data_IF_232443752738
#
_entry.id   IF_232443752738
#
_cell.length_a   1.000
_cell.length_b   1.000
_cell.length_c   1.000
_cell.angle_alpha   90.00
_cell.angle_beta   90.00
_cell.angle_gamma   90.00
#
_symmetry.space_group_name_H-M   'P 1'
#
loop_
_entity.id
_entity.type
_entity.pdbx_description
1 polymer ?
#
# COMPACT_ATOMS: atom_id res chain seq x y z
N UNK A 1 -26.58 8.26 24.50
CA UNK A 1 -25.31 9.14 24.21
C UNK A 1 -25.47 10.71 24.32
N UNK A 2 -25.37 11.22 22.60
CA UNK A 2 -25.84 12.74 22.86
C UNK A 2 -26.78 13.33 23.69
N UNK A 3 -27.66 12.59 23.83
CA UNK A 3 -29.07 13.70 24.93
C UNK A 3 -28.35 13.06 25.96
N UNK A 4 -27.88 12.25 26.44
CA UNK A 4 -26.96 12.15 28.22
C UNK A 4 -26.14 13.11 28.41
N UNK A 5 -25.04 13.50 26.83
CA UNK A 5 -24.45 14.42 27.33
C UNK A 5 -24.69 15.71 27.11
N UNK A 6 -25.70 15.95 26.47
CA UNK A 6 -26.32 17.08 26.33
C UNK A 6 -26.02 17.85 25.24
N UNK A 7 -24.94 17.21 24.23
CA UNK A 7 -24.71 17.57 23.03
C UNK A 7 -25.04 17.63 21.68
N UNK A 8 -26.71 17.45 21.54
CA UNK A 8 -27.58 17.47 20.68
C UNK A 8 -27.47 17.97 19.76
N UNK A 9 -27.76 19.38 20.65
CA UNK A 9 -28.07 20.68 19.86
C UNK A 9 -26.77 21.35 19.57
N UNK A 10 -25.48 20.83 19.15
CA UNK A 10 -24.46 21.30 19.14
C UNK A 10 -23.67 20.46 18.17
N UNK A 11 -24.47 19.28 17.67
CA UNK A 11 -23.92 18.54 16.90
C UNK A 11 -23.75 18.87 15.23
N UNK A 12 -23.05 19.33 14.93
CA UNK A 12 -23.18 20.06 13.26
C UNK A 12 -22.83 19.43 12.27
N UNK A 13 -21.89 18.26 12.33
CA UNK A 13 -21.35 17.36 11.52
C UNK A 13 -21.15 16.00 11.70
N UNK A 14 -21.34 15.04 10.99
CA UNK A 14 -20.60 13.72 11.04
C UNK A 14 -20.14 13.69 10.13
N UNK A 15 -18.81 12.77 10.07
CA UNK A 15 -18.09 12.41 9.19
C UNK A 15 -17.74 11.16 9.67
N UNK A 16 -18.07 10.14 8.39
CA UNK A 16 -18.06 8.46 8.30
C UNK A 16 -17.18 8.23 7.02
N UNK A 17 -16.28 6.91 6.52
CA UNK A 17 -15.99 6.66 5.40
C UNK A 17 -17.12 6.12 4.29
N UNK A 18 -16.62 5.96 3.25
CA UNK A 18 -17.43 6.01 2.11
C UNK A 18 -18.10 4.23 2.13
N UNK A 19 -18.65 3.80 3.30
CA UNK A 19 -19.13 2.06 3.09
C UNK A 19 -20.61 2.63 3.44
N UNK A 20 -20.96 1.92 2.23
CA UNK A 20 -22.66 1.28 3.00
C UNK A 20 -23.48 1.50 4.12
N UNK A 21 -22.96 0.30 5.06
CA UNK A 21 -23.08 0.81 6.17
C UNK A 21 -23.47 1.90 6.98
N UNK A 22 -23.03 3.05 6.47
CA UNK A 22 -22.84 4.60 6.96
C UNK A 22 -23.56 5.34 6.07
N UNK A 23 -24.14 5.11 4.84
CA UNK A 23 -25.24 5.49 3.91
C UNK A 23 -26.65 4.82 4.95
N UNK A 24 -27.10 3.86 5.22
CA UNK A 24 -27.84 3.37 6.09
C UNK A 24 -27.72 3.97 7.38
N UNK A 25 -26.93 3.85 7.91
CA UNK A 25 -26.84 4.55 9.58
C UNK A 25 -27.47 6.38 9.25
N UNK A 26 -26.74 6.82 8.42
CA UNK A 26 -27.18 8.81 8.07
C UNK A 26 -28.74 8.81 7.54
N UNK A 27 -29.19 8.00 6.86
CA UNK A 27 -30.71 7.62 6.54
C UNK A 27 -31.37 7.74 7.59
N UNK A 28 -31.29 6.57 8.26
CA UNK A 28 -32.14 6.18 9.82
C UNK A 28 -31.73 7.40 11.11
N UNK A 29 -30.71 8.51 11.09
CA UNK A 29 -29.97 9.27 11.71
C UNK A 29 -30.87 10.59 11.61
N UNK A 30 -30.85 10.98 10.14
CA UNK A 30 -31.18 12.38 9.41
C UNK A 30 -32.58 12.68 9.92
N UNK A 31 -33.35 11.51 10.11
CA UNK A 31 -34.73 11.90 10.81
C UNK A 31 -34.52 12.27 12.46
N UNK A 32 -33.46 12.22 13.08
CA UNK A 32 -33.38 12.10 14.15
C UNK A 32 -32.68 13.28 14.61
N UNK A 33 -31.33 13.27 13.73
CA UNK A 33 -30.25 14.63 14.04
C UNK A 33 -30.27 15.56 12.68
N UNK A 34 -30.49 16.37 12.91
CA UNK A 34 -29.80 17.56 11.84
C UNK A 34 -28.80 17.94 11.59
N UNK A 35 -27.81 17.07 11.47
CA UNK A 35 -26.54 17.07 11.05
C UNK A 35 -26.08 16.86 9.91
N UNK A 36 -25.39 17.62 9.31
CA UNK A 36 -24.40 17.34 7.74
C UNK A 36 -23.74 16.04 7.93
N UNK A 37 -23.82 15.23 7.37
CA UNK A 37 -22.96 14.76 6.74
C UNK A 37 -21.92 14.80 5.78
N UNK A 38 -20.87 13.91 6.22
CA UNK A 38 -19.49 14.63 4.93
C UNK A 38 -18.78 13.08 4.68
N UNK A 39 -18.39 12.75 3.74
CA UNK A 39 -17.97 11.60 3.33
C UNK A 39 -16.11 11.88 3.81
N UNK A 40 -15.63 11.04 4.35
CA UNK A 40 -14.14 10.89 4.39
C UNK A 40 -12.98 11.34 3.49
N UNK A 41 -12.95 12.43 3.15
CA UNK A 41 -12.04 12.75 2.05
C UNK A 41 -11.07 12.43 1.89
N UNK A 42 -9.92 10.99 3.05
CA UNK A 42 -9.04 10.09 2.88
C UNK A 42 -9.71 9.17 1.98
N UNK A 43 -10.92 8.70 2.40
CA UNK A 43 -11.26 7.57 1.80
C UNK A 43 -11.38 7.98 0.10
N UNK A 44 -12.55 8.68 -0.21
CA UNK A 44 -12.38 9.50 -1.85
C UNK A 44 -10.75 9.11 -2.23
N UNK A 45 -10.12 9.92 -1.64
CA UNK A 45 -8.79 10.20 -2.57
C UNK A 45 -7.90 8.87 -2.78
N UNK A 46 -8.33 8.05 -1.80
CA UNK A 46 -7.83 6.47 -1.75
C UNK A 46 -8.92 5.18 -2.94
N UNK A 47 -9.96 5.93 -3.31
CA UNK A 47 -10.36 5.56 -3.99
C UNK A 47 -9.80 5.51 -5.28
N UNK A 48 -10.00 7.08 -5.75
CA UNK A 48 -9.49 7.40 -6.76
C UNK A 48 -7.89 7.06 -7.10
N UNK A 49 -7.47 7.00 -5.70
CA UNK A 49 -5.89 6.29 -6.86
C UNK A 49 -5.68 4.82 -7.11
N UNK A 50 -6.68 3.72 -6.34
CA UNK A 50 -6.88 2.76 -6.79
C UNK A 50 -7.37 2.36 -8.12
N UNK A 51 -8.41 3.77 -8.70
CA UNK A 51 -8.79 3.70 -9.79
C UNK A 51 -7.88 3.81 -11.10
N UNK A 52 -7.16 5.11 -10.31
CA UNK A 52 -5.75 5.09 -10.96
C UNK A 52 -5.03 3.82 -11.60
N UNK A 53 -4.53 3.35 -10.73
CA UNK A 53 -3.82 2.13 -10.81
C UNK A 53 -4.25 0.98 -11.70
N UNK A 54 -5.31 0.54 -11.52
CA UNK A 54 -6.28 0.13 -12.19
C UNK A 54 -6.17 0.00 -13.90
N UNK A 55 -6.59 1.50 -14.26
CA UNK A 55 -6.08 2.34 -15.10
C UNK A 55 -4.61 1.70 -16.03
N UNK A 56 -4.00 2.10 -14.91
CA UNK A 56 -2.32 1.73 -15.38
C UNK A 56 -2.05 0.49 -15.83
N UNK A 57 -2.68 -0.27 -15.64
CA UNK A 57 -2.54 -1.85 -15.83
C UNK A 57 -1.66 -2.48 -14.59
N UNK A 58 -1.83 -1.95 -13.68
CA UNK A 58 -1.09 -2.42 -12.01
C UNK A 58 -1.45 -3.43 -11.76
N UNK A 59 -0.85 -4.89 -11.88
CA UNK A 59 -1.60 -5.94 -11.32
C UNK A 59 -1.28 -6.11 -10.08
N UNK A 60 -2.36 -6.39 -9.40
CA UNK A 60 -2.77 -6.42 -7.86
C UNK A 60 -1.57 -7.27 -7.01
N UNK A 61 -1.79 -7.12 -5.44
CA UNK A 61 -1.17 -8.05 -4.81
C UNK A 61 -1.26 -9.42 -5.40
N UNK A 62 -2.75 -10.00 -5.09
CA UNK A 62 -2.66 -11.31 -5.68
C UNK A 62 -2.49 -12.02 -7.29
N UNK A 63 -2.76 -10.54 -8.19
CA UNK A 63 -2.05 -11.63 -9.56
C UNK A 63 -0.39 -11.41 -9.22
N UNK A 64 0.13 -10.53 -8.69
CA UNK A 64 2.05 -11.16 -8.29
C UNK A 64 1.89 -12.31 -7.75
N UNK A 65 0.77 -12.53 -6.75
CA UNK A 65 1.21 -13.96 -6.11
C UNK A 65 0.78 -14.82 -6.97
N UNK A 66 -0.47 -15.00 -7.85
CA UNK A 66 -0.58 -15.61 -8.74
C UNK A 66 0.49 -16.31 -9.38
N UNK A 67 1.28 -15.40 -10.23
CA UNK A 67 2.23 -15.07 -11.38
C UNK A 67 3.40 -15.91 -10.68
N UNK A 68 3.57 -15.48 -8.95
CA UNK A 68 4.91 -16.24 -8.17
C UNK A 68 4.60 -17.66 -8.49
N UNK A 69 3.36 -18.20 -8.20
CA UNK A 69 3.05 -19.41 -8.00
C UNK A 69 3.14 -20.42 -9.35
N UNK A 70 3.27 -19.39 -10.76
CA UNK A 70 3.26 -20.00 -11.82
C UNK A 70 3.95 -19.82 -12.89
N UNK A 71 5.24 -19.43 -12.01
CA UNK A 71 6.20 -18.84 -12.73
C UNK A 71 7.28 -20.12 -13.20
N UNK A 72 6.82 -20.89 -14.35
CA UNK A 72 8.18 -21.78 -15.41
C UNK A 72 7.57 -21.64 -16.76
N UNK A 73 7.55 -20.28 -17.06
CA UNK A 73 7.71 -20.15 -18.76
C UNK A 73 7.07 -18.75 -18.78
N UNK A 74 6.56 -17.93 -17.77
CA UNK A 74 5.56 -16.89 -18.32
C UNK A 74 7.00 -15.80 -18.24
N UNK A 75 6.48 -15.40 -20.02
CA UNK A 75 6.95 -13.70 -20.41
C UNK A 75 6.71 -12.80 -19.25
N UNK A 76 7.46 -12.29 -18.55
CA UNK A 76 7.00 -11.08 -17.65
C UNK A 76 7.56 -9.39 -18.40
N UNK A 77 8.03 -9.70 -19.41
CA UNK A 77 8.10 -9.00 -20.22
C UNK A 77 7.05 -7.92 -20.28
N UNK A 78 6.00 -8.56 -20.50
CA UNK A 78 4.49 -7.73 -20.98
C UNK A 78 3.91 -6.75 -19.72
N UNK A 79 4.60 -7.36 -18.45
CA UNK A 79 4.07 -6.45 -17.42
C UNK A 79 4.39 -5.71 -17.08
N UNK A 80 3.80 -4.28 -16.22
CA UNK A 80 4.15 -2.91 -16.02
C UNK A 80 5.33 -3.02 -14.99
N UNK A 81 6.41 -2.16 -15.00
CA UNK A 81 7.26 -1.86 -14.06
C UNK A 81 6.87 -2.09 -12.32
N UNK A 82 5.21 -1.53 -12.03
CA UNK A 82 4.79 -1.41 -10.81
C UNK A 82 4.55 -3.27 -10.62
N UNK A 83 4.09 -4.01 -11.63
CA UNK A 83 3.49 -5.36 -11.61
C UNK A 83 4.94 -5.86 -11.31
N UNK A 84 6.15 -5.42 -11.74
CA UNK A 84 7.55 -6.30 -11.65
C UNK A 84 7.77 -5.97 -10.27
N UNK A 85 7.56 -4.54 -9.98
CA UNK A 85 7.84 -4.79 -8.67
C UNK A 85 7.79 -5.43 -7.56
N UNK A 86 5.80 -5.75 -7.82
CA UNK A 86 4.95 -6.26 -6.72
C UNK A 86 5.58 -8.15 -7.21
N UNK A 87 5.81 -8.62 -8.07
CA UNK A 87 6.11 -9.55 -8.07
C UNK A 87 7.47 -10.16 -7.40
N UNK A 88 8.76 -8.85 -7.91
CA UNK A 88 9.88 -8.96 -6.76
C UNK A 88 9.72 -8.85 -5.36
N UNK A 89 9.02 -8.17 -5.05
CA UNK A 89 8.30 -8.60 -3.16
C UNK A 89 8.09 -9.83 -2.81
N UNK A 90 7.02 -9.90 -3.57
CA UNK A 90 6.34 -11.50 -3.44
C UNK A 90 7.55 -12.44 -3.87
N UNK A 91 8.10 -12.31 -4.72
CA UNK A 91 9.11 -14.17 -4.84
C UNK A 91 9.68 -13.77 -4.05
N UNK A 92 10.75 -12.70 -3.18
CA UNK A 92 11.71 -12.56 -2.44
C UNK A 92 11.44 -13.24 -0.61
N UNK A 93 9.98 -12.77 -0.89
CA UNK A 93 9.19 -12.76 0.85
C UNK A 93 9.29 -14.49 0.97
N UNK A 94 8.82 -14.95 -0.11
CA UNK A 94 7.83 -16.50 -0.11
C UNK A 94 8.92 -17.65 -0.05
N UNK A 95 10.75 -17.32 -0.21
CA UNK A 95 11.66 -17.97 0.36
C UNK A 95 12.36 -17.57 1.43
N UNK A 96 12.57 -18.65 2.49
CA UNK A 96 13.81 -18.20 3.41
C UNK A 96 15.15 -17.90 2.27
N UNK A 97 15.36 -19.13 1.43
CA UNK A 97 16.85 -18.93 0.28
C UNK A 97 17.13 -17.48 -0.45
N UNK A 98 15.77 -17.23 -0.67
CA UNK A 98 15.82 -16.11 -1.60
C UNK A 98 15.86 -14.86 -1.16
N UNK A 99 15.37 -14.66 0.38
CA UNK A 99 15.78 -14.05 1.81
C UNK A 99 16.80 -13.89 1.69
N UNK A 100 17.83 -14.93 2.47
CA UNK A 100 19.18 -15.24 2.87
C UNK A 100 20.12 -14.40 1.55
N UNK A 101 20.05 -14.53 -0.02
CA UNK A 101 20.33 -14.26 -0.98
C UNK A 101 20.07 -12.64 -1.53
N UNK A 102 18.90 -11.75 -0.81
CA UNK A 102 18.79 -10.50 -0.62
C UNK A 102 19.46 -10.06 0.51
N UNK A 103 19.58 -10.50 1.25
CA UNK A 103 20.42 -9.93 2.62
C UNK A 103 21.77 -10.18 2.65
N UNK A 104 22.32 -11.36 1.48
CA UNK A 104 23.65 -10.99 0.93
C UNK A 104 24.16 -10.06 0.02
N UNK A 105 23.27 -9.90 -1.05
CA UNK A 105 23.41 -8.76 -1.57
C UNK A 105 23.46 -7.51 -0.78
N UNK A 106 22.37 -7.01 0.11
CA UNK A 106 22.38 -5.52 0.93
C UNK A 106 23.98 -5.38 1.60
N UNK A 107 24.39 -6.80 2.06
CA UNK A 107 26.10 -6.63 2.61
C UNK A 107 26.59 -6.51 1.60
N UNK A 108 27.12 -6.71 0.54
CA UNK A 108 27.57 -6.85 -0.75
C UNK A 108 27.74 -5.61 -1.01
N UNK A 109 26.35 -4.85 -1.06
CA UNK A 109 26.29 -3.46 -1.76
C UNK A 109 26.64 -2.27 -0.65
N UNK A 110 26.45 -2.79 0.67
CA UNK A 110 26.67 -1.74 2.09
C UNK A 110 25.90 -1.29 1.41
N UNK A 111 24.86 -1.41 1.55
CA UNK A 111 23.51 -0.22 1.84
C UNK A 111 22.33 -0.92 2.51
N UNK A 112 21.18 0.27 3.62
CA UNK A 112 20.01 -0.71 4.29
C UNK A 112 20.09 -2.06 3.82
N UNK A 113 20.06 -3.01 4.94
CA UNK A 113 19.26 -4.57 4.76
C UNK A 113 17.57 -4.74 4.65
N UNK A 114 17.12 -3.21 4.68
CA UNK A 114 15.14 -3.19 4.63
C UNK A 114 15.27 -4.27 3.58
N UNK A 115 14.01 -4.91 3.99
CA UNK A 115 13.19 -5.98 2.66
C UNK A 115 12.16 -4.92 2.16
N UNK A 116 11.87 -4.90 0.84
CA UNK A 116 10.85 -3.99 0.68
C UNK A 116 9.54 -5.22 0.96
N UNK A 117 8.64 -4.32 1.20
CA UNK A 117 7.35 -4.26 2.21
C UNK A 117 6.58 -4.85 0.98
N UNK A 118 5.29 -5.88 0.88
CA UNK A 118 4.33 -6.45 -0.12
C UNK A 118 3.40 -5.62 -0.20
N UNK A 119 3.00 -5.48 -1.31
CA UNK A 119 1.73 -4.87 -1.83
C UNK A 119 0.46 -5.43 -0.74
N UNK A 120 -0.68 -4.82 -0.19
CA UNK A 120 -1.75 -5.80 0.61
C UNK A 120 -2.63 -4.29 0.43
N UNK A 121 -4.03 -5.15 -0.62
CA UNK A 121 -4.76 -4.17 -1.16
C UNK A 121 -5.99 -3.41 -0.02
N UNK A 122 -5.79 -4.38 1.19
CA UNK A 122 -6.83 -3.71 2.42
C UNK A 122 -6.03 -2.73 3.12
N UNK A 123 -4.81 -2.30 2.81
CA UNK A 123 -3.71 -1.30 3.80
C UNK A 123 -3.31 -0.41 2.78
N UNK A 124 -4.15 0.70 3.12
CA UNK A 124 -4.23 1.96 1.83
C UNK A 124 -2.57 2.63 1.73
N UNK A 125 -1.45 2.53 2.35
CA UNK A 125 -0.05 2.79 1.83
C UNK A 125 0.30 1.48 1.41
N UNK A 126 0.16 0.42 1.50
CA UNK A 126 0.62 -0.27 1.04
C UNK A 126 1.84 -0.31 -0.41
N UNK A 127 1.15 0.14 -1.04
CA UNK A 127 1.72 0.20 -2.67
C UNK A 127 2.62 1.40 -2.26
N UNK A 128 2.80 2.59 -1.91
CA UNK A 128 3.52 3.47 -1.90
C UNK A 128 4.58 2.94 -1.05
N UNK A 129 4.64 2.67 0.43
CA UNK A 129 5.33 2.19 0.70
C UNK A 129 6.43 1.24 0.48
N UNK A 130 5.78 0.11 -0.98
CA UNK A 130 6.39 -0.74 -1.67
C UNK A 130 7.17 -0.04 -2.39
N UNK A 131 7.01 0.80 -3.36
CA UNK A 131 7.32 1.53 -4.23
C UNK A 131 8.72 2.60 -3.81
N UNK A 132 8.51 3.68 -2.44
CA UNK A 132 9.21 4.27 -1.72
C UNK A 132 10.59 3.46 -1.10
N UNK A 133 10.36 1.85 -1.09
CA UNK A 133 11.39 1.09 -0.30
C UNK A 133 11.99 0.57 -1.66
N UNK A 134 11.16 -0.17 -2.51
CA UNK A 134 11.91 -0.17 -4.10
C UNK A 134 12.74 0.81 -4.94
N UNK A 135 12.19 2.04 -5.11
CA UNK A 135 12.90 3.12 -5.24
C UNK A 135 14.83 3.21 -4.27
N UNK A 136 14.40 3.09 -2.77
CA UNK A 136 15.84 3.29 -2.28
C UNK A 136 16.02 2.20 -2.31
N UNK A 137 16.01 0.91 -3.15
CA UNK A 137 16.80 -0.11 -2.92
C UNK A 137 16.89 -0.21 -4.46
N UNK A 138 16.70 0.17 -5.33
CA UNK A 138 17.28 -0.11 -7.10
C UNK A 138 18.62 -0.33 -6.82
N UNK A 139 19.72 -0.37 -6.20
CA UNK A 139 20.74 -0.99 -6.49
C UNK A 139 21.08 -2.20 -6.10
N UNK A 140 20.29 -2.74 -5.06
CA UNK A 140 20.04 -4.52 -4.32
C UNK A 140 19.52 -4.59 -5.46
N UNK A 141 18.15 -4.16 -5.91
CA UNK A 141 17.31 -5.19 -7.15
C UNK A 141 17.89 -5.63 -8.08
N UNK A 142 18.65 -4.57 -8.71
CA UNK A 142 19.59 -4.56 -9.83
C UNK A 142 20.45 -5.77 -9.60
N UNK A 143 21.59 -5.48 -8.91
CA UNK A 143 22.35 -6.32 -8.57
C UNK A 143 22.02 -7.83 -7.75
N UNK A 144 21.15 -8.16 -7.21
CA UNK A 144 19.96 -9.27 -7.18
C UNK A 144 19.40 -10.34 -8.70
N UNK A 145 18.76 -9.08 -9.00
CA UNK A 145 18.17 -9.80 -10.59
C UNK A 145 19.68 -10.14 -11.62
N UNK A 146 20.74 -9.45 -11.17
CA UNK A 146 21.92 -9.94 -11.93
C UNK A 146 22.34 -11.04 -11.66
N UNK A 147 21.98 -11.70 -9.86
CA UNK A 147 22.84 -13.07 -9.37
C UNK A 147 22.05 -13.98 -9.68
N UNK A 148 21.07 -14.11 -10.32
CA UNK A 148 20.08 -14.67 -10.23
C UNK A 148 19.18 -14.75 -12.11
N UNK A 149 18.52 -16.29 -12.19
CA UNK A 149 17.97 -16.04 -13.81
C UNK A 149 16.57 -16.62 -13.65
N UNK A 150 15.84 -16.79 -12.56
CA UNK A 150 14.40 -17.09 -12.08
C UNK A 150 13.70 -15.80 -12.65
N UNK A 151 14.09 -14.21 -12.12
CA UNK A 151 13.03 -13.15 -12.79
C UNK A 151 14.25 -12.74 -13.92
N UNK A 152 13.05 -11.91 -15.11
CA UNK A 152 13.92 -10.79 -15.99
C UNK A 152 14.89 -9.78 -14.92
N UNK A 153 15.33 -9.04 -16.33
CA UNK A 153 16.47 -8.09 -15.37
C UNK A 153 15.24 -6.90 -15.71
N UNK A 154 15.57 -5.36 -14.13
CA UNK A 154 14.58 -4.62 -14.33
C UNK A 154 15.65 -3.42 -15.49
N UNK A 155 15.03 -2.66 -16.41
CA UNK A 155 15.72 -2.17 -17.04
C UNK A 155 15.30 -0.34 -16.94
N UNK A 156 15.90 0.18 -17.54
CA UNK A 156 16.14 1.87 -17.60
C UNK A 156 14.67 2.46 -17.25
N UNK A 157 13.74 1.94 -18.28
CA UNK A 157 12.28 1.98 -18.19
C UNK A 157 11.19 1.72 -16.92
N UNK A 158 11.55 0.78 -16.65
CA UNK A 158 10.88 0.97 -15.24
C UNK A 158 11.04 1.37 -13.81
N UNK A 159 12.05 2.20 -14.01
CA UNK A 159 12.22 3.51 -12.95
C UNK A 159 11.54 4.54 -12.84
N UNK A 160 11.31 5.21 -13.94
CA UNK A 160 10.89 6.19 -14.72
C UNK A 160 9.45 6.32 -14.84
N UNK A 161 8.52 5.29 -14.50
CA UNK A 161 7.19 5.34 -14.03
C UNK A 161 7.17 5.10 -12.76
N UNK A 162 8.03 4.23 -12.07
CA UNK A 162 7.64 3.88 -10.82
C UNK A 162 7.97 5.61 -10.01
N UNK A 163 8.70 6.44 -10.27
CA UNK A 163 8.52 7.56 -9.66
C UNK A 163 7.83 8.66 -9.57
N UNK A 164 7.02 8.54 -10.78
CA UNK A 164 6.04 9.31 -11.32
C UNK A 164 4.51 8.63 -10.74
N UNK A 165 4.62 7.71 -10.35
CA UNK A 165 3.66 6.51 -9.69
C UNK A 165 3.70 7.37 -8.01
N UNK A 166 4.61 7.30 -7.10
CA UNK A 166 5.64 7.22 -6.28
C UNK A 166 4.94 8.97 -5.39
N UNK A 167 5.23 9.80 -6.72
CA UNK A 167 5.02 11.33 -6.28
C UNK A 167 2.82 11.61 -6.35
N UNK A 168 2.55 10.85 -6.87
CA UNK A 168 1.09 10.72 -7.29
C UNK A 168 0.14 10.11 -5.32
N UNK A 169 1.12 8.97 -5.27
CA UNK A 169 0.39 8.10 -3.81
C UNK A 169 0.86 9.07 -2.64
N UNK A 170 1.93 10.02 -3.25
CA UNK A 170 2.70 10.74 -1.68
C UNK A 170 1.55 11.62 -0.86
N UNK A 171 0.36 12.07 -1.42
CA UNK A 171 -0.59 12.99 -1.05
C UNK A 171 -1.70 11.60 0.19
N UNK A 172 -1.88 10.01 -0.38
CA UNK A 172 -2.39 9.45 0.65
C UNK A 172 -1.77 9.28 1.69
N UNK A 173 -0.38 8.84 1.68
CA UNK A 173 0.86 8.96 2.76
C UNK A 173 0.72 9.39 3.68
N UNK A 174 0.60 10.96 3.24
CA UNK A 174 0.47 12.54 4.18
C UNK A 174 -0.62 12.34 4.88
N UNK A 175 -2.00 11.99 4.34
CA UNK A 175 -2.95 12.28 4.90
C UNK A 175 -3.29 11.46 5.60
N UNK A 176 -2.78 10.03 5.72
CA UNK A 176 -2.42 8.92 6.76
C UNK A 176 -1.74 9.24 7.94
N UNK A 177 -0.61 9.77 7.74
CA UNK A 177 0.54 10.13 8.60
C UNK A 177 -0.54 11.17 9.63
N UNK A 178 -0.91 12.02 9.06
CA UNK A 178 -1.60 13.36 9.95
C UNK A 178 -2.77 12.73 10.93
N UNK A 179 -3.59 11.91 9.77
CA UNK A 179 -4.65 11.24 10.57
C UNK A 179 -3.93 10.34 11.92
N UNK A 180 -2.80 9.63 11.82
CA UNK A 180 -2.30 9.13 13.33
C UNK A 180 -1.75 9.81 13.96
N UNK A 181 -1.25 11.30 13.71
CA UNK A 181 -1.03 12.42 14.55
C UNK A 181 -2.09 12.15 15.74
N UNK A 182 -3.63 12.43 15.00
CA UNK A 182 -4.42 12.98 15.51
C UNK A 182 -5.29 12.04 16.87
N UNK A 183 -4.53 11.02 16.27
CA UNK A 183 -5.38 9.93 17.90
C UNK A 183 -3.89 9.35 18.72
N UNK A 184 -3.47 10.28 18.77
CA UNK A 184 -2.30 9.57 19.95
C UNK A 184 -2.75 9.26 21.24
N UNK A 185 -3.79 9.07 21.66
CA UNK A 185 -4.27 8.48 22.62
C UNK A 185 -5.00 7.50 22.78
N UNK A 186 -5.09 6.60 21.30
CA UNK A 186 -5.97 5.25 21.46
C UNK A 186 -4.90 3.95 21.44
N UNK A 187 -4.68 3.19 22.55
CA UNK A 187 -3.58 2.41 22.46
C UNK A 187 -3.51 1.27 21.45
N UNK A 188 -4.99 1.33 20.75
CA UNK A 188 -5.36 -0.07 19.78
C UNK A 188 -4.95 0.04 18.07
N UNK A 189 -4.60 1.13 17.90
CA UNK A 189 -3.79 1.76 16.95
C UNK A 189 -2.16 1.60 16.51
N UNK A 190 -1.28 1.51 17.58
CA UNK A 190 -0.02 1.70 17.36
C UNK A 190 0.74 0.06 17.40
N UNK A 191 -0.42 -0.66 16.87
CA UNK A 191 0.06 -1.93 16.30
C UNK A 191 0.74 -1.98 14.58
N UNK A 192 0.57 -1.00 13.68
CA UNK A 192 0.61 -0.63 12.69
C UNK A 192 1.57 -0.31 12.18
N UNK A 193 2.48 0.07 13.17
CA UNK A 193 4.35 0.15 13.07
C UNK A 193 4.83 -0.73 13.39
N UNK A 194 4.52 -1.92 13.96
CA UNK A 194 5.48 -3.09 14.40
C UNK A 194 5.28 -4.49 13.18
N UNK A 195 4.50 -4.09 12.57
CA UNK A 195 4.66 -5.43 11.30
C UNK A 195 5.35 -5.43 10.09
N UNK A 196 6.61 -5.27 10.30
CA UNK A 196 8.02 -5.85 9.49
C UNK A 196 8.04 -6.68 8.70
N UNK A 197 7.35 -7.63 9.43
CA UNK A 197 7.66 -9.39 9.72
C UNK A 197 6.52 -9.95 8.88
N UNK A 198 5.24 -9.83 8.67
CA UNK A 198 4.07 -10.48 8.16
C UNK A 198 4.03 -10.64 6.36
N UNK A 199 4.21 -12.10 6.70
CA UNK A 199 4.57 -12.95 5.65
C UNK A 199 3.56 -12.42 4.55
N UNK A 200 4.01 -12.01 3.17
CA UNK A 200 2.87 -12.00 2.29
C UNK A 200 2.95 -13.43 2.10
#
# INVERSE_FOLDING_TARGET
MLQELGIEQKLLTITGDNVSNNESMISELHDLIKAHYIRCLAHILNLIVKDILRVLRSSDAHEASRICDQLNDEDLSAETALSRIRIFAVWVSRSNKRRASWTNICTFVQISTAFIPCDVDTRWNSTYLMLEAALKAKPQITAYLEAQTELPRFTVEDWHPTSGLLSALQVDSICLSKTASSYDGNPYLLQSSQFASSRC
#
